data_IF_597640508621
#
_entry.id   IF_597640508621
#
_cell.length_a   1.000
_cell.length_b   1.000
_cell.length_c   1.000
_cell.angle_alpha   90.00
_cell.angle_beta   90.00
_cell.angle_gamma   90.00
#
_symmetry.space_group_name_H-M   'P 1'
#
loop_
_entity.id
_entity.type
_entity.pdbx_description
1 polymer ?
#
# COMPACT_ATOMS: atom_id res chain seq x y z
N UNK A 1 51.49 -31.39 -4.96
CA UNK A 1 49.72 -30.72 -5.85
C UNK A 1 48.91 -29.90 -5.04
N UNK A 2 48.94 -28.65 -5.92
CA UNK A 2 48.80 -27.44 -5.70
C UNK A 2 47.77 -26.62 -5.99
N UNK A 3 46.65 -27.21 -5.43
CA UNK A 3 45.02 -27.05 -5.83
C UNK A 3 43.86 -26.74 -4.63
N UNK A 4 44.31 -26.66 -3.54
CA UNK A 4 43.63 -27.31 -1.92
C UNK A 4 43.40 -25.83 -1.61
N UNK A 5 43.04 -24.65 -2.54
CA UNK A 5 42.76 -23.76 -1.61
C UNK A 5 41.29 -22.73 -2.37
N UNK A 6 40.87 -23.91 -3.49
CA UNK A 6 40.20 -22.54 -4.17
C UNK A 6 38.54 -22.83 -3.73
N UNK A 7 38.22 -24.02 -3.18
CA UNK A 7 36.76 -24.01 -3.47
C UNK A 7 35.96 -23.39 -1.93
N UNK A 8 36.91 -22.81 -1.21
CA UNK A 8 36.76 -21.96 -0.07
C UNK A 8 36.22 -20.42 -0.32
N UNK A 9 36.35 -20.21 -1.29
CA UNK A 9 36.42 -18.80 -2.13
C UNK A 9 34.61 -18.65 -2.55
N UNK A 10 34.49 -20.19 -2.94
CA UNK A 10 33.17 -19.96 -3.72
C UNK A 10 31.74 -20.01 -3.02
N UNK A 11 31.69 -20.56 -1.70
CA UNK A 11 30.50 -20.58 -0.54
C UNK A 11 29.80 -19.58 0.03
N UNK A 12 31.15 -18.30 -0.31
CA UNK A 12 30.84 -17.15 0.56
C UNK A 12 29.97 -16.12 -0.46
N UNK A 13 30.04 -16.57 -1.77
CA UNK A 13 28.84 -15.59 -2.76
C UNK A 13 27.24 -15.94 -2.81
N UNK A 14 27.03 -17.04 -2.33
CA UNK A 14 25.61 -17.82 -2.35
C UNK A 14 24.51 -17.33 -0.80
N UNK A 15 25.36 -16.27 0.05
CA UNK A 15 24.41 -16.15 1.20
C UNK A 15 24.21 -14.67 0.70
N UNK A 16 24.63 -13.60 -0.31
CA UNK A 16 24.59 -12.16 -0.45
C UNK A 16 22.88 -12.11 -1.16
N UNK A 17 22.47 -13.34 -2.09
CA UNK A 17 20.74 -13.28 -2.58
C UNK A 17 19.46 -12.83 -1.77
N UNK A 18 19.56 -12.70 -0.94
CA UNK A 18 18.48 -12.80 0.18
C UNK A 18 18.24 -11.17 0.28
N UNK A 19 18.72 -10.20 -0.17
CA UNK A 19 18.17 -8.61 -0.16
C UNK A 19 17.42 -8.47 -1.25
N UNK A 20 15.90 -9.36 -1.08
CA UNK A 20 14.84 -9.07 -1.38
C UNK A 20 14.66 -7.34 -1.31
N UNK A 21 14.82 -6.70 -1.11
CA UNK A 21 14.50 -4.71 -0.70
C UNK A 21 12.84 -5.43 -0.72
N UNK A 22 12.45 -4.85 0.41
CA UNK A 22 10.60 -4.55 0.47
C UNK A 22 9.75 -3.29 -0.06
N UNK A 23 9.25 -3.86 -0.66
CA UNK A 23 8.76 -2.88 -1.69
C UNK A 23 8.93 -1.10 -0.51
N UNK A 24 8.58 -0.34 -1.31
CA UNK A 24 8.91 0.86 -1.24
C UNK A 24 7.56 1.29 -0.77
N UNK A 25 7.27 0.85 1.12
CA UNK A 25 6.15 1.19 1.97
C UNK A 25 7.04 2.45 2.27
N UNK A 26 6.27 3.90 2.86
CA UNK A 26 6.26 4.71 3.69
C UNK A 26 6.81 3.77 5.18
N UNK A 27 8.05 3.79 5.16
CA UNK A 27 7.97 2.92 6.71
C UNK A 27 7.78 2.70 7.69
N UNK A 28 5.84 3.65 7.70
CA UNK A 28 5.22 3.75 8.91
C UNK A 28 4.50 2.37 8.88
N UNK A 29 4.33 1.89 9.98
CA UNK A 29 3.53 1.14 10.04
C UNK A 29 1.84 1.03 9.79
N UNK A 30 1.14 0.46 8.62
CA UNK A 30 0.01 0.59 8.37
C UNK A 30 -0.82 -0.32 9.80
N UNK A 31 -2.14 0.29 10.22
CA UNK A 31 -2.91 -0.44 10.96
C UNK A 31 -3.90 -1.25 9.56
N UNK A 32 -4.49 -2.61 10.57
CA UNK A 32 -5.51 -3.44 9.78
C UNK A 32 -6.70 -2.49 9.87
N UNK A 33 -7.29 -2.22 8.41
CA UNK A 33 -8.95 -2.12 8.65
C UNK A 33 -9.83 -3.41 8.79
N UNK A 34 -9.76 -4.14 7.38
CA UNK A 34 -10.21 -5.62 6.89
C UNK A 34 -9.52 -6.80 6.86
N UNK A 35 -9.85 -8.13 6.42
CA UNK A 35 -8.83 -8.29 5.95
C UNK A 35 -7.64 -8.46 4.38
N UNK A 36 -8.47 -7.26 3.58
CA UNK A 36 -7.88 -7.36 2.41
C UNK A 36 -7.60 -5.50 2.90
N UNK A 37 -7.93 -5.12 3.52
CA UNK A 37 -7.33 -3.57 3.47
C UNK A 37 -6.72 -3.01 4.66
N UNK A 38 -5.37 -1.79 4.40
CA UNK A 38 -4.60 -1.99 5.81
C UNK A 38 -4.52 -0.08 5.47
N UNK A 39 -4.67 0.40 6.29
CA UNK A 39 -4.23 2.19 6.43
C UNK A 39 -3.60 2.84 7.35
N UNK A 40 -2.69 3.78 7.03
CA UNK A 40 -2.32 4.60 7.83
C UNK A 40 -2.10 6.04 7.91
N UNK A 41 -2.58 6.84 8.53
CA UNK A 41 -2.74 7.87 9.09
C UNK A 41 -1.55 9.14 9.62
N UNK A 42 -1.25 10.42 8.65
CA UNK A 42 -0.79 11.38 9.24
C UNK A 42 -1.96 12.47 9.35
N UNK A 43 -1.77 12.91 10.93
CA UNK A 43 -2.59 14.19 11.28
C UNK A 43 -2.09 15.64 10.85
N UNK A 44 -3.19 16.26 10.52
CA UNK A 44 -2.56 17.78 9.91
C UNK A 44 -3.87 18.85 11.20
N UNK A 45 -3.43 20.16 11.10
CA UNK A 45 -4.13 20.67 11.62
C UNK A 45 -6.03 20.86 11.03
N UNK A 46 -5.61 20.99 9.44
CA UNK A 46 -6.94 21.09 8.78
C UNK A 46 -7.81 19.49 8.61
N UNK A 47 -6.50 18.54 9.07
CA UNK A 47 -7.21 17.40 8.28
C UNK A 47 -6.34 15.94 8.63
N UNK A 48 -6.05 15.24 7.80
CA UNK A 48 -5.40 14.22 7.75
C UNK A 48 -5.09 13.57 6.34
N UNK A 49 -3.74 12.96 6.28
CA UNK A 49 -3.25 12.27 4.66
C UNK A 49 -3.62 11.07 5.11
N UNK A 50 -4.63 10.39 4.89
CA UNK A 50 -4.82 8.72 4.46
C UNK A 50 -4.02 8.52 3.30
N UNK A 51 -3.43 7.32 3.75
CA UNK A 51 -2.71 6.38 2.72
C UNK A 51 -3.16 4.92 3.03
N UNK A 52 -3.81 3.83 2.27
CA UNK A 52 -4.61 3.05 1.98
C UNK A 52 -4.21 2.49 1.07
N UNK A 53 -3.52 0.66 1.46
CA UNK A 53 -3.36 -0.61 1.01
C UNK A 53 -4.56 -1.31 0.78
N UNK A 54 -4.99 -1.56 -0.71
CA UNK A 54 -6.09 -2.89 -0.88
C UNK A 54 -5.35 -3.81 -1.94
N UNK A 55 -5.51 -4.92 -0.95
CA UNK A 55 -5.25 -6.33 -1.41
C UNK A 55 -6.55 -7.04 -2.25
N UNK A 56 -6.54 -7.06 -3.48
CA UNK A 56 -7.63 -7.68 -3.86
C UNK A 56 -7.64 -9.28 -3.76
N UNK A 57 -8.69 -9.80 -3.24
CA UNK A 57 -8.79 -11.25 -3.21
C UNK A 57 -8.84 -12.03 -4.54
N UNK A 58 -9.29 -11.27 -5.25
CA UNK A 58 -9.55 -12.10 -6.69
C UNK A 58 -8.54 -11.48 -7.74
N UNK A 59 -7.65 -12.70 -7.68
CA UNK A 59 -6.38 -12.51 -8.50
C UNK A 59 -6.43 -11.63 -9.67
N UNK A 60 -7.79 -11.30 -10.55
CA UNK A 60 -8.02 -10.95 -12.19
C UNK A 60 -8.87 -9.90 -11.99
N UNK A 61 -8.17 -8.54 -11.39
CA UNK A 61 -8.65 -7.41 -11.87
C UNK A 61 -8.96 -6.39 -12.93
N UNK A 62 -9.67 -6.13 -13.52
CA UNK A 62 -8.84 -5.02 -14.51
C UNK A 62 -8.43 -4.12 -14.33
N UNK A 63 -7.43 -3.36 -14.51
CA UNK A 63 -6.90 -2.05 -13.89
C UNK A 63 -7.74 -0.75 -13.99
N UNK A 64 -9.11 -0.73 -14.57
CA UNK A 64 -10.33 0.38 -14.38
C UNK A 64 -11.32 0.21 -13.64
N UNK A 65 -11.38 -1.21 -13.20
CA UNK A 65 -12.06 -2.14 -11.98
C UNK A 65 -11.35 -1.50 -10.56
N UNK A 66 -10.02 -2.28 -10.71
CA UNK A 66 -8.80 -2.16 -9.95
C UNK A 66 -9.23 -0.89 -9.06
N UNK A 67 -8.82 0.32 -9.83
CA UNK A 67 -8.76 1.80 -9.64
C UNK A 67 -10.08 2.23 -8.68
N UNK A 68 -11.01 2.00 -9.14
CA UNK A 68 -12.63 1.81 -8.86
C UNK A 68 -12.69 1.52 -7.40
N UNK A 69 -12.17 0.23 -7.72
CA UNK A 69 -12.52 -0.13 -5.70
C UNK A 69 -11.58 0.05 -4.99
N UNK A 70 -10.02 0.59 -5.33
CA UNK A 70 -9.32 1.19 -4.37
C UNK A 70 -9.97 2.58 -3.79
N UNK A 71 -10.78 3.27 -4.47
CA UNK A 71 -10.80 4.50 -4.42
C UNK A 71 -11.86 4.57 -3.51
N UNK A 72 -12.88 3.12 -3.42
CA UNK A 72 -13.98 2.96 -2.80
C UNK A 72 -13.68 2.49 -1.73
N UNK A 73 -12.54 1.69 -1.08
CA UNK A 73 -11.93 1.41 0.08
C UNK A 73 -11.21 2.03 0.60
N UNK A 74 -10.88 3.36 -0.15
CA UNK A 74 -10.02 4.31 0.57
C UNK A 74 -11.15 5.46 1.49
N UNK A 75 -12.31 5.69 0.51
CA UNK A 75 -12.91 6.42 0.81
C UNK A 75 -14.03 5.64 2.24
N UNK A 76 -14.69 4.95 2.34
CA UNK A 76 -14.81 4.05 3.47
C UNK A 76 -13.93 3.99 4.65
N UNK A 77 -12.89 3.86 4.42
CA UNK A 77 -11.78 4.27 5.54
C UNK A 77 -11.67 5.38 6.34
N UNK A 78 -11.79 6.22 5.40
CA UNK A 78 -11.52 7.89 5.31
C UNK A 78 -13.00 8.01 6.26
N UNK A 79 -14.09 7.53 5.67
CA UNK A 79 -15.02 7.83 6.16
C UNK A 79 -15.09 7.32 7.85
N UNK A 80 -15.12 5.97 7.90
CA UNK A 80 -14.94 5.64 8.85
C UNK A 80 -13.81 5.73 10.37
N UNK A 81 -12.55 6.57 10.24
CA UNK A 81 -12.01 7.24 10.57
C UNK A 81 -12.33 8.42 11.24
N UNK A 82 -13.34 9.46 9.82
CA UNK A 82 -14.15 10.40 10.46
C UNK A 82 -15.33 10.12 11.81
N UNK A 83 -16.08 9.04 11.46
CA UNK A 83 -17.02 8.57 12.58
C UNK A 83 -16.65 8.18 13.72
N UNK A 84 -16.08 7.98 14.07
CA UNK A 84 -14.63 6.96 15.03
C UNK A 84 -14.19 8.52 15.93
N UNK A 85 -14.22 9.93 15.65
CA UNK A 85 -13.69 11.03 15.60
C UNK A 85 -14.89 11.74 15.86
N UNK A 86 -15.98 11.70 15.23
CA UNK A 86 -17.79 12.41 15.99
C UNK A 86 -16.93 13.79 14.68
N UNK A 87 -16.16 13.82 14.02
CA UNK A 87 -15.80 14.93 13.02
C UNK A 87 -16.03 14.59 11.45
N UNK A 88 -17.18 15.26 10.63
CA UNK A 88 -17.71 15.29 9.52
C UNK A 88 -16.07 15.81 8.84
N UNK A 89 -16.05 14.83 7.11
CA UNK A 89 -15.05 15.20 6.33
C UNK A 89 -15.72 15.58 5.10
N UNK A 90 -15.18 16.88 4.17
CA UNK A 90 -15.40 17.27 2.96
C UNK A 90 -15.60 15.87 2.05
N UNK A 91 -16.45 16.33 1.08
CA UNK A 91 -16.67 15.41 0.14
C UNK A 91 -15.16 14.81 -0.50
N UNK A 92 -14.77 13.72 -0.60
CA UNK A 92 -13.23 13.23 -1.45
C UNK A 92 -13.79 13.06 -2.83
N UNK A 93 -12.96 13.87 -3.88
CA UNK A 93 -13.09 14.07 -5.06
C UNK A 93 -12.50 12.90 -5.23
N UNK A 94 -12.82 11.67 -6.81
CA UNK A 94 -11.80 11.06 -6.90
C UNK A 94 -11.04 11.18 -7.64
N UNK A 95 -10.86 12.27 -7.93
CA UNK A 95 -9.43 13.01 -8.60
C UNK A 95 -8.30 13.64 -7.23
N UNK A 96 -8.61 13.65 -5.80
CA UNK A 96 -7.58 13.36 -5.35
C UNK A 96 -7.14 12.41 -4.48
N UNK A 97 -7.09 11.29 -5.18
CA UNK A 97 -6.49 9.79 -5.31
C UNK A 97 -5.37 9.87 -5.87
N UNK A 98 -4.24 9.81 -5.02
CA UNK A 98 -3.23 9.55 -6.07
C UNK A 98 -2.76 7.73 -5.58
N UNK A 99 -3.14 7.38 -6.58
CA UNK A 99 -3.44 5.65 -6.87
C UNK A 99 -1.95 5.14 -7.38
N UNK A 100 -1.22 4.07 -6.49
CA UNK A 100 -0.68 2.98 -6.78
C UNK A 100 -1.12 1.75 -7.34
N UNK A 101 -1.09 1.47 -8.01
CA UNK A 101 -1.36 -0.84 -8.78
C UNK A 101 0.01 -1.25 -8.89
N UNK A 102 0.17 -2.17 -7.88
CA UNK A 102 0.96 -2.85 -8.40
C UNK A 102 0.51 -4.11 -9.28
N UNK A 103 1.36 -4.89 -9.92
CA UNK A 103 0.75 -5.90 -10.87
C UNK A 103 2.26 -7.20 -10.64
N UNK A 104 1.45 -8.54 -10.86
CA UNK A 104 2.14 -9.98 -11.03
C UNK A 104 2.64 -9.82 -12.25
N UNK A 105 3.69 -10.84 -12.07
CA UNK A 105 4.54 -11.20 -13.65
C UNK A 105 3.70 -11.83 -14.46
N UNK A 106 2.42 -11.78 -15.10
CA UNK A 106 1.30 -12.22 -15.73
C UNK A 106 0.55 -10.86 -16.17
N UNK A 107 0.73 -9.33 -15.40
CA UNK A 107 0.37 -8.00 -15.85
C UNK A 107 -0.82 -7.79 -15.54
N UNK A 108 -1.70 -8.91 -14.17
CA UNK A 108 -2.39 -8.89 -13.41
C UNK A 108 -2.22 -7.80 -12.18
N UNK A 109 -3.33 -6.93 -11.88
CA UNK A 109 -2.85 -6.50 -10.68
C UNK A 109 -3.75 -6.83 -9.44
N UNK A 110 -2.71 -6.81 -8.44
CA UNK A 110 -2.59 -8.13 -7.30
C UNK A 110 -2.70 -6.87 -5.72
N UNK A 111 -2.82 -5.99 -5.80
CA UNK A 111 -2.37 -4.66 -4.82
C UNK A 111 -2.50 -3.11 -5.34
N UNK A 112 -3.36 -2.17 -4.37
CA UNK A 112 -3.43 -0.77 -5.17
C UNK A 112 -3.03 -0.48 -3.53
N UNK A 113 -2.32 0.67 -3.90
CA UNK A 113 -2.06 1.57 -2.64
C UNK A 113 -3.17 3.26 -3.21
N UNK A 114 -4.10 3.46 -2.32
CA UNK A 114 -4.05 5.07 -2.62
C UNK A 114 -4.03 5.97 -1.35
N UNK A 115 -3.49 7.24 -1.97
CA UNK A 115 -2.95 8.31 -0.76
C UNK A 115 -3.64 9.92 -1.50
N UNK A 116 -4.50 9.84 -0.29
CA UNK A 116 -5.43 11.31 -0.58
C UNK A 116 -5.46 12.58 0.84
N UNK A 117 -5.18 13.45 0.52
CA UNK A 117 -5.29 14.50 1.67
C UNK A 117 -6.97 14.69 1.78
N UNK A 118 -7.14 14.53 3.37
CA UNK A 118 -8.74 14.37 4.07
C UNK A 118 -9.05 15.65 4.69
N UNK A 119 -9.75 16.44 4.20
CA UNK A 119 -10.02 17.36 5.10
C UNK A 119 -11.64 17.93 5.78
N UNK A 120 -11.29 18.30 7.11
CA UNK A 120 -12.53 18.57 8.40
C UNK A 120 -13.09 19.33 7.20
N UNK A 121 -14.72 19.09 7.73
CA UNK A 121 -15.65 20.12 7.24
C UNK A 121 -15.66 20.83 8.42
N UNK A 122 -15.49 21.94 8.12
CA UNK A 122 -15.74 23.50 8.83
C UNK A 122 -16.79 23.62 9.35
#
# INVERSE_FOLDING_TARGET
MKYLKIPALMACLVFAACTTTAPPYSGRQMSTYDMATEYTVEYVPDGFTLTVNYRYQRFTMLPGTAAAECKTAAINVANSLADRRHRQIEPVDDQRFKLNTSRNWFGKVTDCSATAPIVWKR
#
